data_IF_498105285021
#
_entry.id   IF_498105285021
#
_cell.length_a   1.000
_cell.length_b   1.000
_cell.length_c   1.000
_cell.angle_alpha   90.00
_cell.angle_beta   90.00
_cell.angle_gamma   90.00
#
_symmetry.space_group_name_H-M   'P 1'
#
loop_
_entity.id
_entity.type
_entity.pdbx_description
1 polymer ?
#
# COMPACT_ATOMS: atom_id res chain seq x y z
N UNK A 1 -63.43 -31.06 0.48
CA UNK A 1 -62.11 -31.44 -0.65
C UNK A 1 -60.86 -31.26 -0.07
N UNK A 2 -59.77 -32.48 0.63
CA UNK A 2 -58.69 -32.04 0.65
C UNK A 2 -57.77 -33.81 0.17
N UNK A 3 -57.46 -33.65 -1.19
CA UNK A 3 -56.69 -35.27 -1.86
C UNK A 3 -55.48 -35.10 -1.25
N UNK A 4 -54.99 -36.44 -0.53
CA UNK A 4 -54.40 -36.81 -0.63
C UNK A 4 -52.97 -37.36 -1.42
N UNK A 5 -51.90 -37.04 -1.50
CA UNK A 5 -50.89 -37.65 -2.39
C UNK A 5 -49.88 -38.05 -1.73
N UNK A 6 -49.22 -39.02 -1.45
CA UNK A 6 -48.36 -40.18 -1.51
C UNK A 6 -47.31 -39.58 -2.13
N UNK A 7 -46.06 -39.75 -0.41
CA UNK A 7 -45.02 -40.11 -0.46
C UNK A 7 -44.35 -41.45 -1.54
N UNK A 8 -43.31 -40.79 -2.12
CA UNK A 8 -42.08 -41.62 -2.96
C UNK A 8 -41.06 -41.47 -2.57
N UNK A 9 -40.95 -42.52 -1.84
CA UNK A 9 -39.19 -42.73 -1.43
C UNK A 9 -38.09 -43.12 -2.98
N UNK A 10 -37.69 -42.38 -2.95
CA UNK A 10 -36.44 -42.95 -3.96
C UNK A 10 -35.14 -43.10 -3.28
N UNK A 11 -34.44 -44.26 -3.53
CA UNK A 11 -33.42 -44.37 -2.90
C UNK A 11 -32.48 -43.72 -3.90
N UNK A 12 -31.51 -43.22 -2.93
CA UNK A 12 -30.52 -42.47 -3.31
C UNK A 12 -29.45 -43.92 -2.92
N UNK A 13 -29.31 -44.66 -4.08
CA UNK A 13 -28.29 -45.43 -4.83
C UNK A 13 -26.88 -44.59 -4.63
N UNK A 14 -25.66 -45.24 -3.36
CA UNK A 14 -24.48 -44.64 -4.16
C UNK A 14 -23.80 -45.36 -5.12
N UNK A 15 -23.30 -44.25 -5.46
CA UNK A 15 -22.17 -44.45 -6.98
C UNK A 15 -20.96 -44.07 -6.54
N UNK A 16 -20.03 -44.53 -6.22
CA UNK A 16 -18.78 -43.92 -5.71
C UNK A 16 -18.30 -44.35 -7.00
N UNK A 17 -17.84 -42.89 -7.87
CA UNK A 17 -17.14 -43.40 -9.33
C UNK A 17 -16.82 -41.62 -9.70
N UNK A 18 -15.37 -41.48 -9.65
CA UNK A 18 -14.31 -40.84 -10.37
C UNK A 18 -15.02 -39.18 -10.50
N UNK A 19 -13.89 -38.70 -9.72
CA UNK A 19 -13.36 -37.26 -9.80
C UNK A 19 -13.19 -37.07 -11.66
N UNK A 20 -13.89 -35.93 -12.12
CA UNK A 20 -14.24 -35.22 -13.88
C UNK A 20 -13.68 -34.02 -12.90
N UNK A 21 -12.42 -33.48 -13.75
CA UNK A 21 -11.90 -31.87 -13.32
C UNK A 21 -13.09 -31.36 -14.01
N UNK A 22 -13.59 -30.13 -13.29
CA UNK A 22 -14.33 -29.27 -14.00
C UNK A 22 -13.72 -28.13 -14.87
N UNK A 23 -14.04 -28.32 -16.67
CA UNK A 23 -13.23 -27.06 -17.05
C UNK A 23 -13.79 -25.81 -16.56
N UNK A 24 -12.45 -25.02 -16.66
CA UNK A 24 -12.49 -23.63 -16.59
C UNK A 24 -13.79 -23.09 -17.06
N UNK A 25 -14.32 -23.72 -18.41
CA UNK A 25 -15.49 -22.80 -18.77
C UNK A 25 -16.88 -23.19 -17.91
N UNK A 26 -16.91 -23.91 -17.49
CA UNK A 26 -18.07 -24.13 -16.09
C UNK A 26 -17.99 -23.56 -15.09
N UNK A 27 -17.00 -23.04 -14.56
CA UNK A 27 -16.91 -22.34 -12.97
C UNK A 27 -17.16 -20.95 -14.00
N UNK A 28 -16.90 -20.60 -14.96
CA UNK A 28 -17.60 -18.92 -15.25
C UNK A 28 -18.61 -19.14 -15.39
N UNK A 29 -19.55 -19.51 -15.37
CA UNK A 29 -21.22 -19.85 -15.89
C UNK A 29 -21.99 -19.45 -14.18
N UNK A 30 -21.12 -20.13 -13.21
CA UNK A 30 -21.31 -19.86 -12.32
C UNK A 30 -21.34 -18.41 -11.55
N UNK A 31 -20.88 -17.40 -12.31
CA UNK A 31 -20.48 -16.08 -11.89
C UNK A 31 -21.06 -15.25 -12.69
N UNK A 32 -21.89 -15.51 -13.44
CA UNK A 32 -22.89 -14.51 -14.29
C UNK A 32 -22.24 -13.85 -15.39
N UNK A 33 -21.20 -14.52 -16.14
CA UNK A 33 -20.78 -14.15 -16.87
C UNK A 33 -21.27 -14.58 -18.70
N UNK A 34 -22.27 -13.77 -19.05
CA UNK A 34 -22.48 -14.64 -20.78
C UNK A 34 -21.49 -14.07 -21.68
N UNK A 35 -21.16 -15.59 -22.37
CA UNK A 35 -19.63 -14.95 -23.55
C UNK A 35 -20.41 -14.26 -24.61
N UNK A 36 -19.85 -13.61 -25.41
CA UNK A 36 -19.59 -12.85 -26.78
C UNK A 36 -19.42 -13.93 -27.75
N UNK A 37 -20.26 -14.98 -28.16
CA UNK A 37 -20.11 -15.89 -29.53
C UNK A 37 -19.27 -16.57 -29.55
N UNK A 38 -19.48 -18.19 -29.82
CA UNK A 38 -18.91 -19.28 -29.80
C UNK A 38 -18.07 -19.94 -28.82
N UNK A 39 -18.45 -20.60 -28.02
CA UNK A 39 -17.46 -21.73 -27.05
C UNK A 39 -16.39 -22.34 -28.02
N UNK A 40 -15.45 -22.29 -27.91
CA UNK A 40 -14.41 -23.61 -28.61
C UNK A 40 -14.34 -24.45 -27.40
N UNK A 41 -15.29 -25.42 -28.00
CA UNK A 41 -14.72 -27.13 -27.13
C UNK A 41 -13.44 -27.50 -27.42
N UNK A 42 -12.54 -27.14 -26.02
CA UNK A 42 -11.50 -27.97 -26.16
C UNK A 42 -11.54 -29.42 -25.35
N UNK A 43 -11.91 -30.45 -26.50
CA UNK A 43 -11.91 -32.01 -26.44
C UNK A 43 -10.33 -31.87 -25.76
N UNK A 44 -10.60 -32.63 -24.69
CA UNK A 44 -8.84 -33.03 -23.64
C UNK A 44 -8.91 -34.31 -23.92
N UNK A 45 -8.47 -34.54 -25.22
CA UNK A 45 -7.92 -36.24 -25.67
C UNK A 45 -6.58 -35.92 -25.85
N UNK A 46 -5.54 -36.44 -24.43
CA UNK A 46 -4.24 -36.61 -24.71
C UNK A 46 -3.92 -38.18 -25.59
N UNK A 47 -3.45 -36.83 -27.16
CA UNK A 47 -2.78 -38.23 -27.86
C UNK A 47 -2.09 -36.94 -28.31
N UNK A 48 -0.57 -37.35 -28.21
CA UNK A 48 0.27 -36.51 -28.60
C UNK A 48 0.16 -37.05 -30.78
N UNK A 49 0.83 -36.02 -31.41
CA UNK A 49 0.56 -35.83 -32.72
C UNK A 49 -0.82 -35.89 -33.80
N UNK A 50 -0.68 -34.44 -33.34
CA UNK A 50 -1.58 -33.37 -34.67
C UNK A 50 -0.45 -32.56 -35.02
N UNK A 51 0.42 -32.79 -36.19
CA UNK A 51 0.60 -31.66 -36.96
C UNK A 51 0.20 -30.50 -36.95
N UNK A 52 0.47 -29.05 -36.31
CA UNK A 52 -0.22 -28.12 -36.66
C UNK A 52 0.42 -27.33 -37.76
N UNK A 53 -0.33 -27.97 -38.43
CA UNK A 53 -0.64 -27.84 -40.46
C UNK A 53 -0.99 -26.15 -40.25
N UNK A 54 -0.19 -25.58 -40.72
CA UNK A 54 0.08 -23.93 -40.82
C UNK A 54 0.43 -24.41 -43.06
N UNK A 55 -0.20 -23.25 -43.59
CA UNK A 55 0.05 -23.45 -45.05
C UNK A 55 1.40 -23.27 -45.24
N UNK A 56 2.21 -23.40 -46.40
CA UNK A 56 3.63 -23.74 -46.59
C UNK A 56 3.90 -22.26 -46.78
N UNK A 57 5.70 -21.75 -45.68
CA UNK A 57 5.68 -20.72 -45.57
C UNK A 57 6.60 -20.14 -47.04
N UNK A 58 6.28 -19.12 -47.82
CA UNK A 58 6.85 -18.03 -48.69
C UNK A 58 8.12 -17.27 -48.74
N UNK A 59 7.57 -16.54 -47.68
CA UNK A 59 8.86 -15.62 -47.26
C UNK A 59 8.83 -15.30 -45.88
N UNK A 60 9.82 -14.72 -45.08
CA UNK A 60 9.66 -14.20 -43.71
C UNK A 60 10.90 -13.01 -43.76
N UNK A 61 10.64 -12.05 -43.21
CA UNK A 61 11.00 -10.85 -42.87
C UNK A 61 10.78 -10.08 -41.52
N UNK A 62 11.68 -9.47 -41.20
CA UNK A 62 11.48 -8.50 -40.01
C UNK A 62 11.24 -7.03 -40.45
N UNK A 63 9.91 -6.47 -39.97
CA UNK A 63 9.51 -5.44 -40.12
C UNK A 63 9.99 -4.05 -39.49
N UNK A 64 11.00 -3.55 -39.80
CA UNK A 64 11.57 -2.77 -38.57
C UNK A 64 10.61 -1.27 -38.28
N UNK A 65 9.45 -1.22 -38.87
CA UNK A 65 8.58 -0.46 -38.45
C UNK A 65 7.50 -0.65 -37.27
N UNK A 66 7.16 -2.07 -37.41
CA UNK A 66 6.80 -2.93 -36.34
C UNK A 66 6.98 -3.41 -35.37
N UNK A 67 8.24 -3.44 -35.37
CA UNK A 67 9.26 -4.41 -34.50
C UNK A 67 8.43 -6.20 -34.70
N UNK A 68 8.13 -6.59 -35.64
CA UNK A 68 7.69 -7.53 -36.01
C UNK A 68 8.78 -8.80 -36.59
N UNK A 69 8.59 -10.09 -36.58
CA UNK A 69 8.66 -11.34 -37.89
C UNK A 69 7.43 -11.03 -38.51
N UNK A 70 7.39 -10.99 -39.84
CA UNK A 70 6.12 -11.38 -40.78
C UNK A 70 6.57 -12.56 -41.42
N UNK A 71 5.95 -13.43 -41.10
CA UNK A 71 5.93 -14.97 -42.14
C UNK A 71 4.66 -14.77 -43.10
N UNK A 72 4.89 -14.69 -44.43
CA UNK A 72 4.16 -15.03 -45.41
C UNK A 72 3.75 -16.30 -45.70
N UNK A 73 3.01 -16.83 -46.46
CA UNK A 73 2.58 -17.67 -46.92
C UNK A 73 1.96 -18.21 -48.51
N UNK A 74 2.22 -19.03 -48.73
CA UNK A 74 1.96 -19.32 -50.32
C UNK A 74 0.40 -19.68 -50.68
N UNK A 75 -0.44 -19.67 -49.41
CA UNK A 75 -1.41 -19.12 -49.69
C UNK A 75 -2.18 -17.85 -49.79
N UNK A 76 -1.15 -16.71 -50.10
CA UNK A 76 -1.60 -15.20 -49.80
C UNK A 76 -2.08 -14.74 -48.18
N UNK A 77 -1.80 -15.56 -47.23
CA UNK A 77 -1.75 -15.05 -45.44
C UNK A 77 -0.34 -14.73 -45.12
N UNK A 78 -0.60 -14.25 -44.05
CA UNK A 78 0.24 -13.69 -43.24
C UNK A 78 0.35 -13.85 -41.59
N UNK A 79 1.53 -14.23 -41.00
CA UNK A 79 1.41 -14.84 -39.30
C UNK A 79 2.54 -13.54 -38.98
N UNK A 80 2.31 -12.63 -37.91
CA UNK A 80 2.90 -12.26 -37.55
C UNK A 80 3.54 -12.16 -36.22
N UNK A 81 4.75 -12.31 -35.56
CA UNK A 81 5.22 -12.45 -34.27
C UNK A 81 5.76 -10.77 -33.69
N UNK A 82 5.85 -10.65 -32.35
CA UNK A 82 6.85 -9.40 -31.68
C UNK A 82 8.21 -10.19 -31.46
N UNK A 83 9.32 -9.97 -32.34
CA UNK A 83 10.65 -10.60 -32.41
C UNK A 83 11.08 -10.32 -31.23
N UNK A 84 10.95 -9.33 -30.41
CA UNK A 84 11.72 -9.49 -28.75
C UNK A 84 10.76 -10.56 -27.73
N UNK A 85 10.11 -11.12 -28.14
CA UNK A 85 8.95 -12.45 -28.00
C UNK A 85 9.74 -13.65 -27.69
N UNK A 86 10.68 -13.42 -28.68
CA UNK A 86 10.84 -14.72 -29.30
C UNK A 86 12.60 -15.16 -28.66
N UNK A 87 12.16 -16.43 -27.65
CA UNK A 87 14.03 -17.15 -27.18
C UNK A 87 14.83 -16.81 -28.08
N UNK A 88 15.97 -16.13 -27.75
CA UNK A 88 17.31 -16.16 -28.34
C UNK A 88 17.44 -14.86 -29.17
N UNK A 89 16.37 -13.79 -29.32
CA UNK A 89 15.74 -12.81 -29.68
C UNK A 89 15.39 -11.57 -28.96
N UNK A 90 15.12 -11.91 -27.95
CA UNK A 90 15.41 -10.38 -26.95
C UNK A 90 16.59 -9.41 -26.89
N UNK A 91 17.50 -10.26 -26.83
CA UNK A 91 18.58 -9.03 -26.83
C UNK A 91 19.29 -8.61 -27.98
N UNK A 92 18.81 -9.54 -28.99
CA UNK A 92 19.78 -9.37 -30.46
C UNK A 92 19.62 -8.02 -30.89
N UNK A 93 20.65 -7.70 -31.56
CA UNK A 93 20.88 -6.53 -32.60
C UNK A 93 19.97 -6.80 -33.64
N UNK A 94 19.02 -5.09 -33.94
CA UNK A 94 17.72 -5.30 -35.13
C UNK A 94 18.24 -5.76 -36.34
N UNK A 95 19.88 -5.78 -36.81
CA UNK A 95 20.23 -6.32 -37.67
C UNK A 95 20.61 -7.75 -37.75
N UNK A 96 21.00 -8.14 -36.56
CA UNK A 96 20.85 -9.83 -36.44
C UNK A 96 19.50 -10.55 -36.44
N UNK A 97 18.49 -9.86 -36.25
CA UNK A 97 16.94 -10.28 -36.32
C UNK A 97 16.75 -9.69 -37.67
N UNK A 98 16.98 -8.80 -38.51
CA UNK A 98 16.51 -8.86 -40.00
C UNK A 98 16.99 -10.09 -40.50
N UNK A 99 18.31 -10.51 -40.03
CA UNK A 99 18.69 -12.10 -40.74
C UNK A 99 17.69 -13.22 -41.15
N UNK A 100 16.73 -12.95 -40.62
CA UNK A 100 15.37 -13.77 -40.52
C UNK A 100 15.10 -15.03 -42.10
N UNK A 101 15.34 -16.00 -41.93
CA UNK A 101 14.72 -16.86 -43.73
C UNK A 101 14.40 -17.88 -42.77
N UNK A 102 12.95 -18.68 -44.14
CA UNK A 102 12.90 -19.57 -43.82
C UNK A 102 13.41 -20.81 -43.94
N UNK A 103 13.46 -21.92 -43.37
CA UNK A 103 13.92 -22.63 -43.23
C UNK A 103 13.14 -24.26 -43.48
N UNK A 104 12.78 -24.91 -44.84
CA UNK A 104 12.21 -25.65 -45.60
C UNK A 104 11.02 -25.37 -45.44
N UNK A 105 10.39 -26.06 -44.96
CA UNK A 105 8.83 -25.91 -44.95
C UNK A 105 7.61 -25.66 -43.57
N UNK A 106 8.49 -25.74 -42.73
CA UNK A 106 8.75 -25.69 -41.20
C UNK A 106 9.13 -24.44 -40.20
N UNK A 107 9.87 -24.06 -40.44
CA UNK A 107 10.74 -23.57 -39.38
C UNK A 107 11.23 -21.94 -40.00
N UNK A 108 11.67 -21.06 -39.14
CA UNK A 108 12.75 -19.84 -39.65
C UNK A 108 13.72 -20.14 -38.59
N UNK A 109 14.76 -19.52 -39.46
CA UNK A 109 16.40 -19.31 -39.08
C UNK A 109 17.02 -17.90 -38.95
N UNK A 110 17.67 -17.91 -38.29
CA UNK A 110 18.74 -16.63 -37.88
C UNK A 110 19.95 -17.06 -38.21
N UNK A 111 20.50 -17.78 -39.19
CA UNK A 111 22.15 -18.26 -39.19
C UNK A 111 23.47 -17.38 -38.08
N UNK A 112 23.29 -16.12 -37.87
CA UNK A 112 24.30 -15.34 -37.39
C UNK A 112 23.79 -15.70 -36.14
N UNK A 113 22.72 -16.07 -35.39
CA UNK A 113 22.20 -16.03 -34.11
C UNK A 113 21.83 -17.73 -34.10
N UNK A 114 22.14 -18.62 -34.86
CA UNK A 114 22.58 -20.35 -34.67
C UNK A 114 20.70 -20.91 -33.87
N UNK A 115 20.22 -19.72 -34.35
CA UNK A 115 18.66 -20.26 -34.02
C UNK A 115 17.96 -20.54 -34.84
N UNK A 116 16.76 -21.13 -34.64
CA UNK A 116 15.66 -21.96 -35.12
C UNK A 116 14.79 -21.64 -34.37
N UNK A 117 12.98 -20.87 -34.60
CA UNK A 117 11.95 -21.33 -34.52
C UNK A 117 11.24 -22.09 -35.15
N UNK A 118 10.40 -22.91 -34.64
CA UNK A 118 9.26 -23.67 -35.38
C UNK A 118 8.10 -22.79 -35.68
N UNK A 119 7.38 -22.56 -36.81
CA UNK A 119 6.60 -21.85 -37.73
C UNK A 119 5.59 -22.34 -36.24
N UNK A 120 4.66 -23.49 -36.43
CA UNK A 120 3.35 -24.36 -35.77
C UNK A 120 3.38 -23.88 -34.61
N UNK A 121 4.87 -24.07 -33.61
CA UNK A 121 5.03 -23.30 -32.28
C UNK A 121 4.97 -21.78 -31.62
N UNK A 122 4.98 -21.24 -32.55
CA UNK A 122 4.76 -19.84 -32.60
C UNK A 122 3.15 -19.64 -32.91
N UNK A 123 2.41 -20.28 -33.98
CA UNK A 123 1.24 -20.10 -34.50
C UNK A 123 0.39 -20.63 -32.82
N UNK A 124 1.14 -22.03 -32.37
CA UNK A 124 0.73 -22.22 -31.14
C UNK A 124 0.90 -21.01 -29.67
N UNK A 125 1.31 -20.07 -29.64
CA UNK A 125 1.70 -19.33 -28.93
C UNK A 125 2.99 -19.48 -27.70
N UNK A 126 3.82 -20.74 -28.24
CA UNK A 126 5.10 -21.35 -27.50
C UNK A 126 6.24 -20.52 -28.26
N UNK A 127 6.76 -19.47 -27.79
CA UNK A 127 7.82 -18.35 -28.07
C UNK A 127 8.98 -19.09 -27.44
N UNK A 128 9.54 -20.27 -27.24
CA UNK A 128 10.93 -20.44 -26.63
C UNK A 128 10.27 -21.38 -25.77
N UNK A 129 11.83 -21.73 -24.95
CA UNK A 129 12.13 -22.79 -23.80
C UNK A 129 11.24 -22.35 -22.76
N UNK A 130 10.83 -23.46 -21.71
CA UNK A 130 9.99 -23.08 -20.48
C UNK A 130 9.86 -21.91 -19.55
N UNK A 131 11.89 -21.75 -19.71
CA UNK A 131 12.17 -21.10 -18.18
C UNK A 131 12.20 -19.46 -18.97
N UNK A 132 12.44 -19.69 -20.29
CA UNK A 132 12.37 -18.48 -20.55
C UNK A 132 10.86 -17.44 -20.86
N UNK A 133 9.82 -17.96 -21.22
CA UNK A 133 8.69 -17.94 -21.33
C UNK A 133 8.13 -18.03 -19.38
N UNK A 134 7.99 -18.33 -19.02
CA UNK A 134 8.07 -18.00 -17.34
C UNK A 134 8.77 -16.68 -16.82
N UNK A 135 10.16 -16.46 -17.70
CA UNK A 135 10.74 -15.32 -17.18
C UNK A 135 9.64 -13.99 -17.87
N UNK A 136 9.59 -14.23 -18.84
CA UNK A 136 9.00 -13.36 -19.89
C UNK A 136 7.16 -13.01 -18.90
N UNK A 137 6.65 -13.78 -18.40
CA UNK A 137 5.21 -13.79 -18.01
C UNK A 137 5.59 -13.28 -16.68
N UNK A 138 6.60 -13.36 -15.70
CA UNK A 138 7.40 -12.48 -14.67
C UNK A 138 7.70 -11.53 -14.99
N UNK A 139 8.16 -10.78 -15.85
CA UNK A 139 8.33 -9.75 -16.03
C UNK A 139 7.03 -8.87 -16.70
N UNK A 140 6.47 -9.19 -17.51
CA UNK A 140 5.18 -9.15 -17.72
C UNK A 140 4.12 -8.51 -16.34
N UNK A 141 3.77 -9.90 -15.81
CA UNK A 141 2.82 -9.47 -14.47
C UNK A 141 4.03 -8.17 -14.03
N UNK A 142 5.09 -8.38 -13.42
CA UNK A 142 6.21 -7.05 -12.55
C UNK A 142 5.39 -5.85 -13.37
N UNK A 143 5.70 -5.43 -14.74
CA UNK A 143 5.61 -4.30 -15.50
C UNK A 143 3.48 -4.18 -15.03
N UNK A 144 2.73 -4.64 -15.45
CA UNK A 144 1.46 -4.48 -15.02
C UNK A 144 1.58 -3.60 -13.29
N UNK A 145 1.97 -4.51 -12.68
CA UNK A 145 1.65 -4.19 -11.28
C UNK A 145 2.33 -2.97 -11.08
N UNK A 146 3.62 -2.77 -11.41
CA UNK A 146 4.16 -1.21 -11.27
C UNK A 146 3.38 -0.33 -12.16
N UNK A 147 2.87 -0.81 -13.42
CA UNK A 147 1.65 0.54 -14.58
C UNK A 147 0.47 0.87 -13.18
N UNK A 148 0.25 -0.41 -12.55
CA UNK A 148 -1.29 -0.41 -11.67
C UNK A 148 -0.68 0.51 -10.44
N UNK A 149 0.38 0.40 -9.71
CA UNK A 149 0.68 0.99 -8.81
C UNK A 149 0.95 2.48 -8.98
N UNK A 150 1.80 2.57 -9.90
CA UNK A 150 1.76 4.18 -10.72
C UNK A 150 0.67 5.10 -10.42
N UNK A 151 -0.64 4.54 -11.23
CA UNK A 151 -1.97 4.81 -11.52
C UNK A 151 -2.48 5.23 -10.26
N UNK A 152 -2.46 4.28 -9.01
CA UNK A 152 -2.66 4.31 -7.62
C UNK A 152 -2.38 5.19 -6.99
N UNK A 153 -1.38 5.20 -7.41
CA UNK A 153 0.11 6.75 -6.73
C UNK A 153 -0.56 7.87 -7.36
N UNK A 154 -0.87 8.32 -8.59
CA UNK A 154 -1.01 9.32 -9.25
C UNK A 154 -2.10 9.51 -9.18
N UNK A 155 -3.53 8.73 -8.67
CA UNK A 155 -4.84 9.41 -8.35
C UNK A 155 -5.13 10.32 -7.22
N UNK A 156 -4.15 9.46 -5.50
CA UNK A 156 -4.36 10.37 -4.95
C UNK A 156 -2.86 11.31 -4.74
N UNK A 157 -2.10 11.03 -4.67
CA UNK A 157 -0.69 11.92 -4.66
C UNK A 157 -0.58 13.64 -4.93
N UNK A 158 -1.12 13.59 -5.68
CA UNK A 158 -1.58 15.35 -6.49
C UNK A 158 -2.43 16.11 -5.67
N UNK A 159 -4.12 15.69 -5.52
CA UNK A 159 -4.65 16.28 -4.58
C UNK A 159 -4.41 16.17 -2.89
N UNK A 160 -3.58 15.32 -2.57
CA UNK A 160 -2.56 15.14 -1.38
C UNK A 160 -1.51 16.34 -1.49
N UNK A 161 -0.80 16.63 -2.49
CA UNK A 161 0.12 17.63 -2.44
C UNK A 161 -0.10 19.26 -2.52
N UNK A 162 -1.47 19.35 -3.25
CA UNK A 162 -1.67 20.27 -2.92
C UNK A 162 -2.83 20.98 -1.66
N UNK A 163 -3.46 20.05 -1.13
CA UNK A 163 -4.10 19.91 0.49
C UNK A 163 -3.00 20.70 1.17
N UNK A 164 -2.04 19.80 1.18
CA UNK A 164 -0.96 20.16 2.25
C UNK A 164 -0.08 21.63 1.80
N UNK A 165 -0.14 21.52 0.18
CA UNK A 165 0.75 23.22 0.23
C UNK A 165 -0.16 24.36 0.49
N UNK A 166 -1.65 23.97 0.47
CA UNK A 166 -2.61 25.15 0.92
C UNK A 166 -2.60 24.99 3.18
N UNK A 167 -2.53 23.81 3.55
CA UNK A 167 -2.85 23.96 4.39
C UNK A 167 -1.44 24.14 5.70
N UNK A 168 -0.48 23.81 4.94
CA UNK A 168 0.57 23.48 6.30
C UNK A 168 1.04 25.56 6.50
N UNK A 169 1.35 26.04 7.24
CA UNK A 169 1.79 27.45 7.33
C UNK A 169 3.33 27.52 6.43
N UNK A 170 3.14 28.71 5.45
CA UNK A 170 4.13 29.04 4.88
C UNK A 170 4.43 30.10 4.89
N UNK A 171 5.95 30.83 4.75
CA UNK A 171 6.78 31.66 4.57
C UNK A 171 7.16 31.92 3.37
N UNK A 172 7.47 32.78 2.44
CA UNK A 172 8.21 32.82 0.99
C UNK A 172 9.71 32.92 1.48
N UNK A 173 10.51 32.85 2.54
CA UNK A 173 11.54 32.65 2.61
C UNK A 173 11.91 31.38 3.46
N UNK A 174 11.02 30.85 4.04
CA UNK A 174 11.29 29.81 4.76
C UNK A 174 11.07 28.40 3.82
N UNK A 175 9.93 28.54 3.50
CA UNK A 175 9.06 27.44 2.88
C UNK A 175 8.12 27.24 3.82
N UNK A 176 7.38 25.85 3.79
CA UNK A 176 6.25 25.62 4.66
C UNK A 176 7.37 25.30 6.25
N UNK A 177 6.36 25.72 7.30
CA UNK A 177 6.73 25.80 8.57
C UNK A 177 6.25 24.83 9.63
N UNK A 178 6.74 23.45 10.39
CA UNK A 178 5.84 23.04 11.24
C UNK A 178 6.13 23.43 12.50
N UNK A 179 6.93 24.48 13.14
CA UNK A 179 6.44 25.06 14.67
C UNK A 179 6.72 23.79 15.49
N UNK A 180 7.21 22.93 15.21
CA UNK A 180 7.83 21.82 15.99
C UNK A 180 6.14 21.05 15.91
N UNK A 181 4.60 21.32 15.38
CA UNK A 181 3.42 20.67 15.54
C UNK A 181 3.88 19.50 14.95
N UNK A 182 3.07 18.23 15.46
CA UNK A 182 3.60 17.10 15.24
C UNK A 182 2.15 16.82 13.76
N UNK A 183 1.44 17.26 13.67
CA UNK A 183 0.38 17.60 12.56
C UNK A 183 1.52 18.32 11.15
N UNK A 184 1.78 19.71 10.97
CA UNK A 184 2.71 19.99 10.84
C UNK A 184 4.27 19.63 10.29
N UNK A 185 4.85 18.87 11.14
CA UNK A 185 5.72 17.72 10.55
C UNK A 185 5.60 16.60 10.12
N UNK A 186 4.47 16.10 10.07
CA UNK A 186 4.39 14.81 9.65
C UNK A 186 3.77 15.27 8.26
N UNK A 187 2.82 16.30 8.49
CA UNK A 187 2.97 16.85 6.68
C UNK A 187 3.89 17.54 6.45
N UNK A 188 4.77 17.92 6.20
CA UNK A 188 6.33 18.64 5.84
C UNK A 188 6.83 17.55 5.29
N UNK A 189 6.93 16.59 5.82
CA UNK A 189 7.46 15.04 5.57
C UNK A 189 6.61 14.64 4.32
N UNK A 190 5.39 14.78 4.48
CA UNK A 190 4.78 14.19 3.57
C UNK A 190 5.36 14.43 2.22
N UNK A 191 4.95 15.84 1.84
CA UNK A 191 5.59 16.74 1.07
C UNK A 191 6.85 16.34 0.81
N UNK A 192 7.73 15.93 1.20
CA UNK A 192 8.81 15.57 1.23
C UNK A 192 8.98 14.38 0.40
N UNK A 193 8.02 13.57 1.11
CA UNK A 193 8.04 12.17 0.80
C UNK A 193 7.21 11.97 -0.95
N UNK A 194 6.29 13.04 -1.07
CA UNK A 194 5.63 13.06 -2.37
C UNK A 194 6.56 13.67 -3.63
N UNK A 195 7.94 13.87 -2.89
CA UNK A 195 8.39 14.72 -3.90
C UNK A 195 8.23 15.54 -4.53
N UNK A 196 7.87 16.57 -3.76
CA UNK A 196 7.27 17.85 -3.62
C UNK A 196 8.40 19.16 -3.21
N UNK A 197 8.93 18.36 -2.19
CA UNK A 197 9.92 19.32 -1.55
C UNK A 197 11.13 18.75 -0.95
N UNK A 198 12.08 19.80 0.11
CA UNK A 198 13.32 19.31 0.02
C UNK A 198 12.93 19.34 1.82
N UNK A 199 13.42 18.62 2.82
CA UNK A 199 13.28 18.75 3.97
C UNK A 199 13.94 19.67 4.46
N UNK A 200 13.80 20.77 5.46
CA UNK A 200 14.75 21.35 6.34
C UNK A 200 14.48 21.12 7.69
N UNK A 201 15.69 21.45 8.66
CA UNK A 201 15.34 21.96 10.28
C UNK A 201 13.57 21.81 10.99
N UNK A 202 13.22 23.11 10.36
CA UNK A 202 12.34 23.43 10.82
C UNK A 202 11.06 23.35 10.20
N UNK A 203 10.35 22.38 9.00
CA UNK A 203 9.50 22.53 7.75
C UNK A 203 10.45 21.75 6.47
N UNK A 204 9.52 22.20 5.45
CA UNK A 204 10.48 21.89 3.96
C UNK A 204 10.07 22.61 2.92
N UNK A 205 10.90 22.89 2.01
CA UNK A 205 10.73 23.98 1.05
C UNK A 205 10.87 23.29 -0.29
N UNK A 206 9.37 23.81 -1.23
CA UNK A 206 9.53 23.72 -2.05
C UNK A 206 10.73 23.28 -3.54
N UNK A 207 9.99 21.80 -4.07
CA UNK A 207 11.22 21.61 -5.34
C UNK A 207 10.80 22.68 -6.36
N UNK A 208 12.23 23.19 -6.92
CA UNK A 208 10.92 24.13 -8.38
C UNK A 208 10.93 22.96 -9.43
N UNK A 209 11.02 21.78 -9.57
CA UNK A 209 10.64 20.96 -10.03
C UNK A 209 10.32 19.56 -9.13
N UNK A 210 9.31 19.51 -8.82
CA UNK A 210 8.33 18.16 -8.17
C UNK A 210 8.53 17.10 -9.12
N UNK A 211 8.84 16.31 -8.73
CA UNK A 211 9.39 14.90 -9.40
C UNK A 211 8.72 13.62 -8.71
N UNK A 212 7.81 13.03 -9.34
CA UNK A 212 8.00 11.42 -8.77
C UNK A 212 8.80 11.03 -7.86
N UNK A 213 8.89 10.57 -6.83
CA UNK A 213 10.09 9.72 -5.53
C UNK A 213 9.89 8.39 -6.55
N UNK A 214 11.08 7.85 -6.23
CA UNK A 214 11.33 6.38 -7.07
C UNK A 214 10.75 5.25 -5.97
N UNK A 215 10.64 5.60 -4.32
CA UNK A 215 10.19 4.63 -3.49
C UNK A 215 9.06 5.71 -3.19
N UNK A 216 7.88 5.24 -3.39
CA UNK A 216 6.37 6.21 -3.64
C UNK A 216 6.38 6.15 -1.45
N UNK A 217 5.89 7.31 -1.10
CA UNK A 217 5.40 7.23 0.61
C UNK A 217 3.93 6.10 0.23
N UNK A 218 3.89 5.47 1.80
CA UNK A 218 2.25 4.60 1.79
C UNK A 218 1.53 5.27 1.61
N UNK A 219 0.54 5.18 1.30
CA UNK A 219 -1.01 5.20 0.80
C UNK A 219 -1.36 5.29 2.32
N UNK A 220 -1.34 4.56 3.97
CA UNK A 220 -2.15 4.60 4.81
C UNK A 220 -1.33 5.11 5.35
N UNK A 221 0.05 5.90 5.81
CA UNK A 221 0.61 6.84 5.93
C UNK A 221 0.76 8.53 6.03
N UNK A 222 0.12 8.57 4.41
CA UNK A 222 -0.31 9.46 4.16
C UNK A 222 -1.43 10.05 4.54
N UNK A 223 -2.56 9.00 4.34
CA UNK A 223 -3.80 8.82 5.05
C UNK A 223 -3.67 9.92 6.04
N UNK A 224 -2.92 8.71 7.13
CA UNK A 224 -2.83 9.35 8.52
C UNK A 224 -2.38 11.20 8.42
N UNK A 225 -1.33 11.24 7.78
CA UNK A 225 -1.31 12.45 7.66
C UNK A 225 -1.86 13.99 7.34
N UNK A 226 -2.69 13.22 6.44
CA UNK A 226 -4.12 13.97 6.36
C UNK A 226 -5.01 14.37 6.86
N UNK A 227 -5.44 13.11 7.79
CA UNK A 227 -6.29 13.16 8.92
C UNK A 227 -5.52 14.13 10.12
N UNK A 228 -4.09 14.43 10.43
CA UNK A 228 -4.07 14.98 11.59
C UNK A 228 -3.50 16.65 11.33
N UNK A 229 -3.40 16.92 10.04
CA UNK A 229 -3.58 18.15 9.19
C UNK A 229 -4.86 19.13 9.51
N UNK A 230 -5.64 18.11 8.62
CA UNK A 230 -7.23 18.51 9.01
C UNK A 230 -7.91 18.50 10.14
N UNK A 231 -7.23 17.85 11.14
CA UNK A 231 -7.94 18.13 12.54
C UNK A 231 -7.37 19.17 13.14
N UNK A 232 -6.22 19.38 12.94
CA UNK A 232 -4.68 20.39 13.32
C UNK A 232 -5.61 21.89 13.18
N UNK A 233 -5.87 21.99 11.58
CA UNK A 233 -6.46 23.24 11.38
C UNK A 233 -8.06 23.18 11.68
N UNK A 234 -8.86 22.10 12.47
CA UNK A 234 -10.29 22.35 12.20
C UNK A 234 -11.11 21.97 11.24
N UNK A 235 -10.39 21.58 10.11
CA UNK A 235 -11.17 20.87 9.07
C UNK A 235 -11.26 20.13 8.94
N UNK A 236 -11.25 18.89 9.83
CA UNK A 236 -11.98 17.58 10.33
C UNK A 236 -12.14 18.20 11.30
N UNK A 237 -13.58 17.59 11.70
CA UNK A 237 -13.79 16.84 13.11
C UNK A 237 -14.60 15.71 13.39
N UNK A 238 -14.32 15.19 14.34
CA UNK A 238 -14.70 13.98 14.53
C UNK A 238 -16.26 14.19 15.97
N UNK A 239 -17.76 13.77 15.56
CA UNK A 239 -18.53 13.67 16.38
C UNK A 239 -18.76 12.38 16.98
N UNK A 240 -19.38 12.80 18.29
CA UNK A 240 -19.68 11.44 19.04
C UNK A 240 -19.93 10.15 18.43
N UNK A 241 -19.57 9.12 18.52
CA UNK A 241 -20.65 7.91 18.58
C UNK A 241 -22.07 8.06 19.34
N UNK A 242 -23.18 8.50 18.72
CA UNK A 242 -24.32 8.50 19.36
C UNK A 242 -24.87 6.99 19.17
N UNK A 243 -25.05 6.47 20.79
CA UNK A 243 -25.16 4.92 21.29
C UNK A 243 -27.12 5.16 20.99
N UNK A 244 -27.33 6.62 21.50
CA UNK A 244 -29.37 7.06 21.14
C UNK A 244 -29.40 7.76 19.94
N UNK A 245 -30.07 6.86 19.10
CA UNK A 245 -30.70 7.03 17.63
C UNK A 245 -31.57 8.50 18.30
N UNK A 246 -30.81 9.84 17.45
CA UNK A 246 -31.64 10.94 17.59
C UNK A 246 -32.91 11.27 17.10
N UNK A 247 -33.49 10.74 17.86
CA UNK A 247 -34.95 11.42 17.59
C UNK A 247 -35.07 12.19 16.81
N UNK A 248 -36.02 11.87 15.59
CA UNK A 248 -36.18 12.78 14.49
C UNK A 248 -37.17 14.45 14.42
N UNK A 249 -36.77 14.59 15.88
CA UNK A 249 -37.81 15.87 16.50
C UNK A 249 -36.97 16.48 17.42
N UNK A 250 -35.77 17.05 17.37
CA UNK A 250 -35.37 18.69 17.94
C UNK A 250 -33.92 18.31 17.20
N UNK A 251 -33.29 18.81 16.05
CA UNK A 251 -32.17 19.96 15.94
C UNK A 251 -32.21 21.04 15.03
N UNK A 252 -33.66 22.22 15.46
CA UNK A 252 -34.24 23.29 15.15
C UNK A 252 -32.97 24.32 15.48
N UNK A 253 -31.94 24.96 16.24
CA UNK A 253 -31.01 25.39 16.87
C UNK A 253 -30.10 25.69 16.13
N UNK A 254 -30.45 25.91 14.95
CA UNK A 254 -29.42 26.54 13.87
C UNK A 254 -27.93 27.17 13.89
N UNK A 255 -27.34 26.89 14.68
CA UNK A 255 -25.81 27.25 14.92
C UNK A 255 -24.49 25.95 14.50
N UNK A 256 -24.90 24.49 14.29
CA UNK A 256 -24.04 23.77 13.88
C UNK A 256 -24.20 22.98 12.65
N UNK A 257 -23.47 23.00 11.40
CA UNK A 257 -23.52 22.32 10.07
C UNK A 257 -23.63 20.56 10.69
N UNK A 258 -24.62 20.42 9.57
CA UNK A 258 -24.25 18.66 9.85
C UNK A 258 -23.69 18.08 9.53
N UNK A 259 -23.22 17.04 10.00
CA UNK A 259 -21.88 15.96 9.81
C UNK A 259 -22.05 15.89 8.50
N UNK A 260 -21.03 15.79 7.28
CA UNK A 260 -21.19 15.28 6.31
C UNK A 260 -20.64 14.13 5.47
N UNK A 261 -19.85 13.51 6.86
CA UNK A 261 -19.41 11.98 6.38
C UNK A 261 -20.21 11.12 7.71
N UNK A 262 -21.19 10.02 7.51
CA UNK A 262 -21.80 9.34 8.12
C UNK A 262 -21.04 8.06 8.43
N UNK A 263 -21.06 7.43 9.89
CA UNK A 263 -20.64 6.39 10.37
C UNK A 263 -20.48 5.20 9.03
N UNK A 264 -19.99 4.33 9.62
CA UNK A 264 -19.96 3.54 8.46
C UNK A 264 -18.53 2.44 8.76
N UNK A 265 -18.64 0.88 9.17
CA UNK A 265 -17.21 0.16 8.53
C UNK A 265 -16.42 0.37 10.01
N UNK A 266 -17.39 0.86 11.02
CA UNK A 266 -16.42 0.46 12.75
C UNK A 266 -16.00 2.13 12.77
N UNK A 267 -16.03 3.09 11.62
CA UNK A 267 -15.83 4.63 12.08
C UNK A 267 -17.15 5.08 12.52
N UNK A 268 -17.20 5.94 13.18
CA UNK A 268 -18.18 7.05 14.07
C UNK A 268 -18.17 8.65 13.00
N UNK A 269 -18.83 9.09 12.95
CA UNK A 269 -19.93 10.52 12.41
C UNK A 269 -18.44 11.45 12.04
N UNK A 270 -18.00 12.28 11.51
CA UNK A 270 -17.46 13.02 11.24
C UNK A 270 -17.83 14.75 10.48
N UNK A 271 -17.35 15.45 10.67
CA UNK A 271 -17.61 16.88 9.60
C UNK A 271 -16.35 17.15 8.92
N UNK A 272 -16.09 17.21 7.65
CA UNK A 272 -15.32 17.79 6.99
C UNK A 272 -15.69 19.00 6.29
N UNK A 273 -14.49 20.12 6.11
CA UNK A 273 -14.89 21.48 5.18
C UNK A 273 -14.43 20.56 3.87
N UNK A 274 -14.57 21.16 2.75
CA UNK A 274 -14.88 21.23 1.43
C UNK A 274 -13.67 20.36 0.71
N UNK A 275 -12.31 20.97 1.08
CA UNK A 275 -10.84 20.66 0.96
C UNK A 275 -10.94 19.61 1.69
N UNK A 276 -11.00 19.30 3.14
CA UNK A 276 -10.99 18.34 3.87
C UNK A 276 -11.58 17.16 2.82
N UNK A 277 -12.75 16.94 3.10
CA UNK A 277 -13.88 16.22 2.08
C UNK A 277 -12.66 15.32 0.80
N UNK A 278 -12.74 16.50 -0.43
CA UNK A 278 -12.14 16.30 -1.56
C UNK A 278 -10.96 15.08 -0.92
N UNK A 279 -9.75 15.63 -0.63
CA UNK A 279 -8.75 14.86 -0.40
C UNK A 279 -9.17 13.63 -0.02
N UNK A 280 -10.01 13.89 1.43
CA UNK A 280 -10.10 12.12 2.16
C UNK A 280 -11.06 11.33 0.79
N UNK A 281 -12.07 12.03 -0.31
CA UNK A 281 -12.45 11.46 -1.21
C UNK A 281 -11.36 11.28 -2.10
N UNK A 282 -10.54 11.31 -2.87
CA UNK A 282 -9.67 11.21 -3.20
C UNK A 282 -8.44 10.19 -2.97
N UNK A 283 -8.34 9.97 -1.36
CA UNK A 283 -7.73 9.07 -0.93
C UNK A 283 -8.27 7.61 -1.03
N UNK A 284 -9.67 7.73 -1.29
CA UNK A 284 -10.75 6.69 -0.88
C UNK A 284 -11.40 6.59 0.67
N UNK A 285 -10.86 7.12 0.97
CA UNK A 285 -11.43 6.88 2.56
C UNK A 285 -12.88 7.38 2.93
N UNK A 286 -13.18 8.10 1.55
CA UNK A 286 -14.56 8.23 2.30
C UNK A 286 -14.90 8.18 0.92
N UNK A 287 -16.64 7.18 0.27
CA UNK A 287 -17.23 7.01 -0.57
C UNK A 287 -18.88 7.62 -0.22
N UNK A 288 -19.39 8.20 -0.57
CA UNK A 288 -20.96 8.70 -1.14
C UNK A 288 -21.07 9.40 0.60
N UNK A 289 -20.28 10.28 0.78
CA UNK A 289 -20.59 10.74 2.62
C UNK A 289 -20.36 9.64 3.47
N UNK A 290 -19.59 8.30 3.41
CA UNK A 290 -19.55 7.38 4.52
C UNK A 290 -18.13 7.49 4.49
N UNK A 291 -17.72 7.09 5.76
CA UNK A 291 -16.26 6.16 5.79
C UNK A 291 -16.24 4.79 5.00
N UNK A 292 -14.84 4.97 4.26
CA UNK A 292 -15.15 3.48 3.49
C UNK A 292 -14.03 2.01 4.58
N UNK A 293 -14.14 1.14 3.95
CA UNK A 293 -13.54 -0.20 4.46
C UNK A 293 -11.76 0.43 4.86
N UNK A 294 -11.32 0.47 3.58
CA UNK A 294 -10.00 0.75 4.11
C UNK A 294 -9.62 2.10 5.26
N UNK A 295 -10.40 3.29 5.36
CA UNK A 295 -10.51 4.24 6.01
C UNK A 295 -10.27 3.60 7.61
N UNK A 296 -11.17 2.42 7.35
CA UNK A 296 -11.06 1.76 9.49
C UNK A 296 -9.86 1.59 10.20
N UNK A 297 -8.73 0.92 9.49
CA UNK A 297 -7.89 0.95 9.72
C UNK A 297 -6.57 2.19 9.90
N UNK A 298 -7.07 2.94 8.91
CA UNK A 298 -6.23 4.17 9.35
C UNK A 298 -6.84 5.13 10.68
N UNK A 299 -8.05 4.90 10.73
CA UNK A 299 -8.55 5.85 11.44
C UNK A 299 -8.14 5.02 13.35
N UNK A 300 -7.86 3.66 13.48
CA UNK A 300 -7.44 3.15 14.37
C UNK A 300 -5.81 4.15 14.57
N UNK A 301 -5.16 4.50 14.09
CA UNK A 301 -4.23 5.22 14.02
C UNK A 301 -4.21 6.61 14.76
N UNK A 302 -5.29 7.22 14.56
CA UNK A 302 -5.74 8.47 14.98
C UNK A 302 -6.40 7.71 16.38
N UNK A 303 -7.22 7.46 16.57
CA UNK A 303 -8.26 6.94 17.29
C UNK A 303 -8.88 8.13 17.91
N UNK A 304 -9.94 8.74 17.82
CA UNK A 304 -10.31 10.21 17.76
C UNK A 304 -11.02 9.70 19.52
N UNK A 305 -11.08 10.39 20.25
CA UNK A 305 -11.45 10.31 21.37
C UNK A 305 -12.54 10.53 21.84
N UNK A 306 -13.75 11.01 20.50
CA UNK A 306 -14.98 11.55 20.65
C UNK A 306 -15.84 9.93 20.10
N UNK A 307 -15.22 8.95 19.44
CA UNK A 307 -15.64 7.34 18.95
C UNK A 307 -15.37 6.10 19.91
N UNK A 308 -14.18 6.80 21.03
CA UNK A 308 -13.54 5.58 22.01
C UNK A 308 -14.25 4.30 21.38
N UNK A 309 -12.98 3.89 20.42
CA UNK A 309 -12.70 2.97 19.77
C UNK A 309 -11.63 1.69 20.67
N UNK A 310 -12.39 0.85 20.60
CA UNK A 310 -11.71 -0.48 21.21
C UNK A 310 -11.27 -1.28 20.52
N UNK A 311 -10.05 -0.95 19.63
CA UNK A 311 -9.72 -1.49 18.48
C UNK A 311 -8.37 -2.97 19.30
N UNK A 312 -8.04 -2.88 20.28
CA UNK A 312 -6.77 -3.95 20.84
C UNK A 312 -7.90 -4.96 21.04
N UNK A 313 -8.98 -4.85 21.56
CA UNK A 313 -9.83 -5.62 21.72
C UNK A 313 -10.50 -6.58 20.09
N UNK A 314 -9.89 -5.87 19.38
CA UNK A 314 -10.53 -6.69 17.58
C UNK A 314 -9.26 -8.12 17.04
N UNK A 315 -10.05 -9.20 16.74
CA UNK A 315 -9.38 -10.26 16.72
C UNK A 315 -7.95 -10.24 15.53
N UNK A 316 -8.38 -9.10 14.68
CA UNK A 316 -6.92 -8.66 13.65
C UNK A 316 -5.71 -8.20 14.34
N UNK A 317 -6.13 -7.29 15.48
CA UNK A 317 -5.01 -6.40 16.13
C UNK A 317 -4.40 -7.96 17.21
N UNK A 318 -5.32 -8.39 17.88
CA UNK A 318 -4.61 -9.39 18.97
C UNK A 318 -3.75 -10.43 17.85
N UNK A 319 -4.38 -10.75 16.94
CA UNK A 319 -3.17 -11.64 16.12
C UNK A 319 -2.51 -11.22 15.71
N UNK A 320 -2.47 -9.58 15.06
CA UNK A 320 -0.87 -9.08 14.65
C UNK A 320 0.03 -8.64 15.95
N UNK A 321 -0.68 -8.61 16.86
CA UNK A 321 0.25 -8.08 18.05
C UNK A 321 1.24 -9.67 18.54
N UNK A 322 0.51 -10.94 18.44
CA UNK A 322 1.21 -11.90 18.79
C UNK A 322 2.42 -12.58 17.51
N UNK A 323 1.46 -12.33 16.53
CA UNK A 323 2.44 -12.33 15.46
C UNK A 323 4.05 -11.65 15.18
N UNK A 324 3.35 -10.07 15.52
CA UNK A 324 4.71 -9.01 16.01
C UNK A 324 5.79 -9.74 16.90
N UNK A 325 5.24 -10.35 17.91
CA UNK A 325 6.18 -10.02 19.03
C UNK A 325 6.50 -11.79 19.11
N UNK A 326 5.99 -13.14 17.93
CA UNK A 326 6.53 -13.81 17.84
C UNK A 326 7.85 -14.11 16.70
N UNK A 327 7.41 -13.22 15.95
CA UNK A 327 8.26 -12.83 14.44
C UNK A 327 9.13 -11.48 14.29
N UNK A 328 10.06 -11.06 15.89
CA UNK A 328 10.52 -9.90 15.32
C UNK A 328 11.94 -10.12 14.92
N UNK A 329 12.24 -9.57 14.03
CA UNK A 329 13.56 -9.70 13.07
C UNK A 329 14.84 -9.65 14.01
N UNK A 330 15.86 -9.93 13.49
CA UNK A 330 17.10 -9.75 14.07
C UNK A 330 17.65 -8.69 14.26
N UNK A 331 17.61 -7.91 13.41
CA UNK A 331 18.06 -6.52 13.13
C UNK A 331 17.39 -5.55 14.17
N UNK A 332 16.04 -5.47 14.26
CA UNK A 332 14.56 -4.68 15.10
C UNK A 332 14.75 -5.49 16.41
N UNK A 333 15.48 -6.94 16.74
CA UNK A 333 15.30 -7.15 18.06
C UNK A 333 16.63 -6.64 19.11
N UNK A 334 17.66 -6.80 18.09
CA UNK A 334 19.11 -6.09 18.85
C UNK A 334 18.60 -4.21 18.91
N UNK A 335 18.04 -3.47 18.14
CA UNK A 335 17.53 -2.31 18.30
C UNK A 335 16.44 -2.43 19.54
N UNK A 336 16.19 -3.01 19.47
CA UNK A 336 14.85 -3.15 20.91
C UNK A 336 15.92 -3.48 22.25
N UNK A 337 16.84 -4.16 22.02
CA UNK A 337 17.59 -4.53 23.03
C UNK A 337 18.41 -3.68 23.81
N UNK A 338 18.91 -3.44 22.15
CA UNK A 338 20.23 -1.66 22.60
C UNK A 338 18.79 -0.57 23.58
N UNK A 339 17.93 -0.25 23.25
CA UNK A 339 17.24 0.78 23.92
C UNK A 339 16.53 0.17 25.47
N UNK A 340 16.54 -0.92 25.53
CA UNK A 340 16.12 -1.61 26.58
C UNK A 340 17.53 -1.42 27.49
N UNK A 341 18.54 -2.19 27.31
CA UNK A 341 19.35 -2.25 28.10
C UNK A 341 20.34 -0.83 27.99
N UNK A 342 20.10 0.09 27.72
CA UNK A 342 21.11 1.25 27.28
C UNK A 342 20.65 2.18 28.72
N UNK A 343 22.01 2.28 29.24
CA UNK A 343 22.34 2.92 30.67
C UNK A 343 22.03 4.55 30.15
N UNK A 344 21.52 5.02 31.43
CA UNK A 344 21.02 5.94 30.85
C UNK A 344 22.35 7.50 31.29
N UNK A 345 23.63 7.17 30.18
CA UNK A 345 24.84 7.84 30.12
C UNK A 345 24.48 8.92 28.97
N UNK A 346 24.06 10.31 29.69
CA UNK A 346 24.66 11.12 28.94
C UNK A 346 23.78 11.59 27.74
N UNK A 347 22.26 12.72 27.82
CA UNK A 347 21.67 13.75 26.74
C UNK A 347 20.93 13.76 27.16
N UNK A 348 20.63 14.75 27.99
CA UNK A 348 20.33 15.67 28.00
C UNK A 348 20.58 17.19 28.61
N UNK A 349 22.08 17.40 27.70
CA UNK A 349 22.08 18.97 28.27
C UNK A 349 21.13 19.57 26.96
N UNK A 350 20.40 20.42 27.42
CA UNK A 350 20.08 21.57 26.95
C UNK A 350 20.02 21.85 25.34
N UNK A 351 18.59 21.68 25.01
CA UNK A 351 17.90 22.01 24.06
C UNK A 351 17.08 22.37 24.30
N UNK A 352 17.10 23.49 24.73
CA UNK A 352 16.06 25.07 24.87
C UNK A 352 17.14 25.93 23.57
N UNK A 353 16.17 26.27 22.48
CA UNK A 353 16.49 26.91 21.99
C UNK A 353 17.56 28.58 22.49
N UNK A 354 18.87 29.13 22.46
CA UNK A 354 19.65 30.02 22.97
C UNK A 354 18.68 30.90 22.26
N UNK A 355 17.98 31.62 23.15
CA UNK A 355 17.86 32.95 23.88
C UNK A 355 18.90 33.62 24.61
N UNK A 356 20.48 33.31 23.28
CA UNK A 356 21.74 34.47 23.71
C UNK A 356 21.61 35.26 23.22
N UNK A 357 21.12 36.30 23.56
CA UNK A 357 21.26 37.84 23.64
C UNK A 357 20.34 38.74 24.30
N UNK A 358 20.23 38.66 25.56
CA UNK A 358 19.84 39.84 26.36
C UNK A 358 20.46 40.63 27.40
N UNK A 359 20.82 41.22 27.72
CA UNK A 359 21.34 41.96 28.20
C UNK A 359 21.28 41.91 29.83
N UNK A 360 22.17 42.07 30.73
CA UNK A 360 21.80 42.09 32.17
C UNK A 360 20.87 42.70 32.77
N UNK A 361 19.39 42.18 33.06
CA UNK A 361 18.76 42.36 33.80
C UNK A 361 18.49 41.23 35.02
N UNK A 362 18.45 41.60 36.35
CA UNK A 362 18.65 40.12 37.39
C UNK A 362 17.08 39.61 37.18
N UNK A 363 17.09 38.24 37.54
CA UNK A 363 16.38 37.29 37.39
C UNK A 363 14.74 38.16 38.22
N UNK A 364 13.47 37.73 37.77
CA UNK A 364 12.31 37.89 38.05
C UNK A 364 12.19 37.35 39.58
N UNK A 365 11.53 38.12 39.99
CA UNK A 365 11.02 37.76 41.59
C UNK A 365 10.25 36.55 42.12
N UNK A 366 10.02 35.75 40.91
CA UNK A 366 8.92 34.54 41.23
C UNK A 366 9.75 33.55 40.72
N UNK A 367 11.35 33.51 40.24
CA UNK A 367 11.41 31.67 40.00
C UNK A 367 11.71 30.79 41.40
N UNK A 368 10.48 29.85 41.24
CA UNK A 368 10.30 29.36 42.17
C UNK A 368 11.64 28.37 41.62
N UNK A 369 12.53 27.93 42.55
CA UNK A 369 13.39 26.73 42.68
C UNK A 369 12.92 25.68 42.65
N UNK A 370 13.06 25.08 40.91
CA UNK A 370 12.55 23.75 40.76
C UNK A 370 12.80 22.81 41.67
N UNK A 371 12.38 22.13 42.85
CA UNK A 371 13.17 21.37 44.09
C UNK A 371 14.08 20.09 42.84
N UNK A 372 14.91 19.33 42.99
CA UNK A 372 16.16 18.94 42.99
C UNK A 372 15.48 17.45 42.13
N UNK A 373 15.80 17.20 41.27
CA UNK A 373 14.53 15.52 41.00
C UNK A 373 14.88 14.31 41.89
N UNK A 374 13.56 13.92 42.08
CA UNK A 374 13.93 12.45 43.58
C UNK A 374 14.75 11.48 42.11
N UNK A 375 14.97 10.40 43.26
CA UNK A 375 15.35 9.04 42.36
C UNK A 375 14.13 8.58 41.85
N UNK A 376 12.57 8.50 41.99
CA UNK A 376 11.87 8.47 41.19
C UNK A 376 11.42 9.19 40.01
N UNK A 377 11.52 10.52 39.71
CA UNK A 377 11.24 11.75 38.98
C UNK A 377 12.32 10.94 37.88
N UNK A 378 13.84 10.84 38.14
CA UNK A 378 14.50 10.42 37.61
C UNK A 378 14.62 8.86 36.71
N UNK A 379 14.04 8.08 37.12
CA UNK A 379 13.49 6.53 37.13
C UNK A 379 12.26 7.24 35.71
N UNK A 380 11.24 7.48 36.48
CA UNK A 380 10.27 8.13 34.91
C UNK A 380 10.36 8.39 34.19
N UNK A 381 11.98 9.27 33.78
CA UNK A 381 12.35 9.96 32.70
C UNK A 381 13.06 9.19 31.94
N UNK A 382 13.84 8.18 32.53
CA UNK A 382 14.47 7.02 31.87
C UNK A 382 13.43 6.14 31.01
N UNK A 383 12.43 5.82 31.55
CA UNK A 383 11.87 5.03 31.78
C UNK A 383 10.50 5.71 29.94
N UNK A 384 10.60 6.77 30.06
CA UNK A 384 9.37 7.49 29.00
C UNK A 384 10.41 8.32 27.60
N UNK A 385 11.64 8.39 27.97
CA UNK A 385 12.87 8.04 27.04
C UNK A 385 12.85 6.72 26.56
N UNK A 386 12.94 5.71 26.69
CA UNK A 386 12.98 4.37 26.32
C UNK A 386 11.69 4.55 25.64
N UNK A 387 10.62 4.47 25.93
CA UNK A 387 8.97 4.65 25.58
C UNK A 387 9.01 4.98 24.32
N UNK A 388 9.77 6.89 23.98
CA UNK A 388 9.78 7.17 23.30
C UNK A 388 10.81 6.82 21.77
N UNK A 389 12.29 6.34 22.16
CA UNK A 389 12.44 5.30 21.43
C UNK A 389 11.98 4.25 20.65
N UNK A 390 10.89 3.58 21.73
CA UNK A 390 10.91 2.26 21.32
C UNK A 390 9.29 2.89 20.31
N UNK A 391 8.66 3.55 20.51
CA UNK A 391 7.30 4.53 19.51
C UNK A 391 7.99 4.80 18.21
N UNK A 392 8.92 5.34 17.88
CA UNK A 392 10.07 5.71 17.06
C UNK A 392 10.37 4.83 16.24
N UNK A 393 10.69 3.72 16.86
CA UNK A 393 10.69 2.05 16.14
C UNK A 393 9.72 1.73 15.79
N UNK A 394 8.51 1.41 16.17
CA UNK A 394 7.32 0.75 15.54
C UNK A 394 6.76 1.80 14.45
N UNK A 395 6.85 3.44 15.02
CA UNK A 395 6.42 3.98 13.58
C UNK A 395 7.40 4.38 12.61
N UNK A 396 8.50 3.16 12.38
CA UNK A 396 9.42 3.17 11.32
C UNK A 396 9.52 1.97 10.48
N UNK A 397 8.96 0.96 11.70
CA UNK A 397 9.58 -0.65 11.13
C UNK A 397 7.96 -1.17 11.44
N UNK A 398 6.63 -0.66 11.67
CA UNK A 398 5.67 -1.58 11.94
C UNK A 398 4.40 -1.08 11.38
N UNK A 399 3.78 -1.93 10.59
CA UNK A 399 2.02 -1.99 9.78
C UNK A 399 1.54 -2.77 10.19
N UNK A 400 0.34 -2.52 10.49
CA UNK A 400 -1.00 -3.53 10.79
C UNK A 400 -0.96 -4.82 9.73
N UNK A 401 -0.94 -4.43 8.15
CA UNK A 401 -1.02 -4.92 6.58
C UNK A 401 0.07 -6.23 7.10
N UNK A 402 1.34 -5.49 7.30
CA UNK A 402 2.35 -6.18 6.67
C UNK A 402 3.32 -6.75 7.87
N UNK A 403 3.17 -6.40 9.02
CA UNK A 403 4.14 -6.91 10.01
C UNK A 403 5.37 -6.10 10.36
N UNK A 404 6.52 -6.39 10.30
CA UNK A 404 7.47 -5.98 10.35
C UNK A 404 7.87 -5.16 8.77
N UNK A 405 8.45 -4.08 8.98
CA UNK A 405 8.79 -4.03 7.50
C UNK A 405 10.59 -4.32 7.37
N UNK A 406 10.68 -4.49 6.27
CA UNK A 406 12.31 -4.62 6.18
C UNK A 406 12.72 -2.97 5.48
N UNK A 407 14.35 -3.18 5.56
CA UNK A 407 14.61 -2.01 5.72
C UNK A 407 14.48 -1.33 4.22
N UNK A 408 14.54 -2.09 3.44
CA UNK A 408 13.56 -1.13 1.70
C UNK A 408 12.84 -0.58 2.58
N UNK A 409 11.27 -1.74 2.60
CA UNK A 409 10.15 -1.09 3.24
C UNK A 409 9.61 -0.06 3.48
N UNK A 410 10.77 -0.04 4.53
CA UNK A 410 11.13 1.52 5.72
C UNK A 410 11.28 2.54 4.93
N UNK A 411 11.57 2.60 4.04
CA UNK A 411 12.09 4.23 3.30
C UNK A 411 10.80 4.65 2.72
N UNK A 412 9.61 4.05 2.07
CA UNK A 412 8.35 4.35 2.05
C UNK A 412 7.37 4.45 3.30
N UNK A 413 8.23 4.56 4.77
CA UNK A 413 7.13 4.94 5.67
C UNK A 413 7.45 6.04 6.21
N UNK A 414 6.79 7.03 6.64
CA UNK A 414 6.82 8.08 7.23
C UNK A 414 6.96 7.65 8.62
N UNK A 415 7.52 8.67 9.59
CA UNK A 415 7.59 8.57 11.00
C UNK A 415 6.03 9.25 11.77
N UNK A 416 5.18 8.35 11.32
CA UNK A 416 4.35 9.14 12.51
C UNK A 416 4.12 9.21 13.80
N UNK A 417 4.58 10.34 14.25
CA UNK A 417 4.52 10.31 15.74
C UNK A 417 3.00 10.45 16.20
N UNK A 418 2.76 10.08 17.43
CA UNK A 418 1.47 10.11 18.13
C UNK A 418 0.24 9.04 17.72
N UNK A 419 1.44 8.16 16.83
CA UNK A 419 0.36 7.08 15.83
C UNK A 419 -0.35 5.99 17.14
N UNK A 420 -1.48 5.99 17.50
CA UNK A 420 -2.62 5.33 18.43
C UNK A 420 -1.78 3.71 18.47
N UNK A 421 -2.27 3.23 16.96
CA UNK A 421 -1.97 2.34 16.73
C UNK A 421 -0.65 1.19 16.84
N UNK A 422 -0.09 2.04 16.26
CA UNK A 422 1.30 1.68 16.73
C UNK A 422 2.07 1.81 18.12
N UNK A 423 1.78 2.36 18.91
CA UNK A 423 2.24 2.74 19.90
C UNK A 423 1.19 1.76 21.14
N UNK A 424 0.13 1.20 20.68
CA UNK A 424 -1.10 0.17 21.07
C UNK A 424 0.08 -1.17 20.47
N UNK A 425 0.58 -1.25 19.53
CA UNK A 425 1.19 -2.57 19.65
C UNK A 425 2.81 -2.69 19.83
N UNK A 426 3.23 -1.61 20.29
CA UNK A 426 4.61 -1.46 21.13
C UNK A 426 4.21 -2.03 22.69
N UNK A 427 3.01 -0.83 22.88
CA UNK A 427 2.81 -1.82 24.32
C UNK A 427 2.56 -3.43 24.77
N UNK A 428 1.95 -4.19 23.47
CA UNK A 428 1.49 -5.27 23.36
C UNK A 428 2.88 -6.06 23.35
N UNK A 429 3.84 -6.11 22.32
CA UNK A 429 5.01 -6.54 22.42
C UNK A 429 5.86 -6.72 23.56
N UNK A 430 5.94 -5.35 23.87
CA UNK A 430 6.85 -5.12 25.06
C UNK A 430 6.37 -5.75 26.38
N UNK A 431 4.82 -6.17 26.37
CA UNK A 431 4.20 -6.78 27.21
C UNK A 431 4.57 -8.59 27.20
N UNK A 432 5.01 -8.52 25.96
CA UNK A 432 5.16 -10.45 25.65
C UNK A 432 6.50 -10.58 25.84
N UNK A 433 7.51 -9.47 25.82
CA UNK A 433 9.15 -9.38 25.42
C UNK A 433 9.77 -9.38 26.64
N UNK A 434 9.73 -8.69 27.61
CA UNK A 434 9.70 -8.05 28.56
C UNK A 434 8.90 -7.91 29.85
N UNK A 435 7.95 -9.06 30.33
CA UNK A 435 6.72 -8.85 31.21
C UNK A 435 7.43 -8.64 32.80
N UNK A 436 8.70 -8.40 32.82
CA UNK A 436 9.69 -8.50 33.96
C UNK A 436 9.54 -6.51 34.21
N UNK A 437 8.94 -6.32 33.22
CA UNK A 437 9.26 -4.46 32.91
C UNK A 437 8.26 -4.08 32.36
N UNK A 438 7.18 -3.44 33.40
CA UNK A 438 5.95 -3.35 33.36
C UNK A 438 5.87 -2.03 32.55
N UNK A 439 7.37 -0.84 33.00
CA UNK A 439 7.21 0.61 32.53
C UNK A 439 6.98 0.48 31.13
N UNK A 440 7.74 -0.58 30.15
CA UNK A 440 7.53 -0.45 28.61
C UNK A 440 6.39 -0.94 27.88
N UNK A 441 5.35 -1.49 28.93
CA UNK A 441 4.30 -1.81 28.48
C UNK A 441 2.89 -0.72 28.87
N UNK A 442 3.47 0.30 29.22
CA UNK A 442 2.42 1.55 29.35
C UNK A 442 2.59 2.26 28.29
#
# INVERSE_FOLDING_TARGET
MVRGRRRRRVNRRDKIGQGGEKSLGSGLDEMGFQPLGRRIVVKTKRDADFPLKHPAPSDAYYDYSSRRIVIEFENGSAFMVPARSLDGLAEASEKDIAGVEVLGETALRWETLELNHEIAMLMAGIFGRPSFMEEIATRAMGRLHNDTQAAEFAAWARPVAEFFSYELPYRREAGWEHYYMTAYEIGCAALVALGQANETVGGAKPRRFPARPEEPPRWDDISIAVIYVAAQNGQLRFRPLDRRVPSLKTDDRGDMPGTNIAAANGAGPARATFNAYLVLEALGLVEGGRWTKAAETVLWRDNPTEWNLDFVSDARFVRAAFDAAAGVPDDIRSEIDAIVTSVNEETWTMRTPNVEKSDKSSPPPDAETVPPATPADLRSMVDDSRCHRLNALFFRRWRLGDGWLSATEAKSALEIYHDALAISMRKAVMGWLYPSRPSLAL
#
